data_IF_966110452153
#
_entry.id   IF_966110452153
#
_cell.length_a   1.000
_cell.length_b   1.000
_cell.length_c   1.000
_cell.angle_alpha   90.00
_cell.angle_beta   90.00
_cell.angle_gamma   90.00
#
_symmetry.space_group_name_H-M   'P 1'
#
loop_
_entity.id
_entity.type
_entity.pdbx_description
1 polymer ?
#
# COMPACT_ATOMS: atom_id res chain seq x y z
N UNK A 1 -19.14 -1.75 12.77
CA UNK A 1 -17.87 -0.92 12.85
C UNK A 1 -17.53 -0.45 11.00
N UNK A 2 -17.55 0.43 10.67
CA UNK A 2 -16.80 1.31 9.77
C UNK A 2 -15.61 1.31 9.44
N UNK A 3 -14.63 0.83 8.22
CA UNK A 3 -13.08 1.11 8.79
C UNK A 3 -12.74 1.84 7.18
N UNK A 4 -11.54 2.28 7.08
CA UNK A 4 -11.32 2.95 5.78
C UNK A 4 -9.62 2.33 5.52
N UNK A 5 -9.52 2.54 4.49
CA UNK A 5 -7.59 2.06 4.22
C UNK A 5 -7.78 3.09 3.18
N UNK A 6 -6.00 3.34 3.26
CA UNK A 6 -5.57 4.55 2.57
C UNK A 6 -4.50 3.99 1.94
N UNK A 7 -3.93 3.93 0.89
CA UNK A 7 -2.67 3.50 0.14
C UNK A 7 -2.04 3.92 -0.78
N UNK A 8 -1.02 4.05 -1.10
CA UNK A 8 -0.03 4.80 -2.28
C UNK A 8 -0.57 5.95 -2.94
N UNK A 9 0.28 6.98 -1.52
CA UNK A 9 0.09 8.09 -1.41
C UNK A 9 0.91 8.67 -1.87
N UNK A 10 2.44 9.02 -2.21
CA UNK A 10 3.37 9.27 -3.44
C UNK A 10 3.37 10.53 -3.34
N UNK A 11 3.14 11.06 -1.83
CA UNK A 11 3.40 12.53 -1.21
C UNK A 11 2.54 13.80 -1.55
N UNK A 12 1.23 12.85 -2.24
CA UNK A 12 0.09 13.97 -2.90
C UNK A 12 -0.43 14.43 -0.77
N UNK A 13 0.04 14.95 -0.74
CA UNK A 13 -0.46 15.32 1.04
C UNK A 13 -1.92 16.31 0.64
N UNK A 14 -2.59 16.86 -0.46
CA UNK A 14 -4.01 17.25 -0.27
C UNK A 14 -4.75 15.85 -0.78
N UNK A 15 -4.51 15.11 -1.66
CA UNK A 15 -5.33 13.89 -1.61
C UNK A 15 -5.61 13.59 -0.43
N UNK A 16 -4.48 12.99 0.18
CA UNK A 16 -4.49 12.33 1.35
C UNK A 16 -5.33 13.10 2.51
N UNK A 17 -5.07 14.37 2.05
CA UNK A 17 -6.39 15.24 3.12
C UNK A 17 -8.03 14.62 3.07
N UNK A 18 -7.73 14.74 1.76
CA UNK A 18 -9.36 14.39 1.36
C UNK A 18 -9.62 13.28 1.39
N UNK A 19 -8.71 12.35 1.44
CA UNK A 19 -9.31 11.12 2.12
C UNK A 19 -9.58 10.55 3.37
N UNK A 20 -9.16 11.28 4.14
CA UNK A 20 -8.77 11.53 5.45
C UNK A 20 -10.17 11.80 5.77
N UNK A 21 -11.00 13.34 5.26
CA UNK A 21 -11.82 14.11 5.47
C UNK A 21 -13.08 13.37 4.85
N UNK A 22 -13.13 12.16 3.71
CA UNK A 22 -14.12 11.49 3.39
C UNK A 22 -14.05 10.47 4.17
N UNK A 23 -12.97 9.71 4.98
CA UNK A 23 -13.05 8.76 5.45
C UNK A 23 -13.96 8.95 6.89
N UNK A 24 -13.70 10.51 7.44
CA UNK A 24 -14.23 11.03 8.51
C UNK A 24 -16.01 11.12 8.19
N UNK A 25 -16.13 11.78 6.96
CA UNK A 25 -17.17 12.34 6.94
C UNK A 25 -18.19 10.75 6.22
N UNK A 26 -18.24 9.57 6.26
CA UNK A 26 -18.42 8.79 5.80
C UNK A 26 -18.63 7.60 6.87
N UNK A 27 -18.31 8.00 8.25
CA UNK A 27 -18.33 7.69 9.58
C UNK A 27 -17.23 6.08 9.93
N UNK A 28 -16.36 6.49 9.14
CA UNK A 28 -15.02 5.28 9.47
C UNK A 28 -14.49 6.12 10.83
N UNK A 29 -14.62 4.51 11.65
CA UNK A 29 -14.24 4.81 13.24
C UNK A 29 -12.85 4.38 13.29
N UNK A 30 -12.24 3.52 12.04
CA UNK A 30 -10.61 2.80 12.68
C UNK A 30 -10.12 3.58 10.59
N UNK A 31 -8.73 3.88 10.95
CA UNK A 31 -8.13 4.71 9.60
C UNK A 31 -6.67 3.81 9.63
N UNK A 32 -6.74 3.11 8.55
CA UNK A 32 -5.36 2.27 8.37
C UNK A 32 -4.51 2.79 6.93
N UNK A 33 -3.22 3.01 6.71
CA UNK A 33 -2.67 2.56 6.02
C UNK A 33 -1.67 2.14 5.21
N UNK A 34 -1.84 1.52 4.09
CA UNK A 34 -1.46 0.63 3.59
C UNK A 34 0.10 0.61 2.53
N UNK A 35 0.80 1.50 3.05
CA UNK A 35 2.13 2.04 2.35
C UNK A 35 2.05 2.91 1.09
N UNK A 36 2.99 3.08 0.49
CA UNK A 36 3.64 3.99 0.56
C UNK A 36 3.16 5.41 -0.03
N UNK A 37 3.69 5.99 1.01
CA UNK A 37 3.48 7.00 2.06
C UNK A 37 4.54 8.42 0.61
N UNK A 38 5.54 8.08 0.68
CA UNK A 38 6.55 8.60 -0.10
C UNK A 38 6.89 8.03 -1.44
N UNK A 39 8.16 8.47 -2.21
CA UNK A 39 8.22 8.20 -3.25
C UNK A 39 7.62 8.75 -4.55
N UNK A 40 7.41 10.36 -4.60
CA UNK A 40 7.09 10.97 -5.86
C UNK A 40 8.42 10.90 -7.20
N UNK A 41 7.67 10.55 -8.05
CA UNK A 41 8.69 10.66 -9.05
C UNK A 41 7.61 11.80 -10.27
N UNK A 42 8.53 12.90 -10.59
CA UNK A 42 7.51 13.64 -11.88
C UNK A 42 7.55 12.95 -12.92
N UNK A 43 8.23 11.41 -13.74
CA UNK A 43 7.61 10.82 -14.93
C UNK A 43 6.22 10.38 -14.58
N UNK A 44 5.78 10.15 -13.08
CA UNK A 44 4.57 9.02 -13.13
C UNK A 44 3.68 10.21 -12.33
N UNK A 45 4.23 11.23 -11.71
CA UNK A 45 2.92 11.86 -11.51
C UNK A 45 3.34 13.79 -11.66
N UNK A 46 2.29 14.28 -11.79
CA UNK A 46 2.17 15.57 -12.50
C UNK A 46 1.57 16.84 -11.23
N UNK A 47 1.58 16.67 -9.81
CA UNK A 47 1.60 17.72 -8.48
C UNK A 47 2.57 18.14 -8.39
N UNK A 48 3.83 18.21 -8.67
CA UNK A 48 5.11 18.39 -8.06
C UNK A 48 5.08 19.62 -7.41
N UNK A 49 4.11 20.86 -7.19
CA UNK A 49 3.80 21.60 -6.39
C UNK A 49 3.18 21.49 -4.96
N UNK A 50 2.59 20.32 -5.23
CA UNK A 50 1.29 20.01 -4.22
C UNK A 50 2.11 19.16 -3.14
N UNK A 51 3.30 18.40 -3.56
CA UNK A 51 3.81 17.43 -3.50
C UNK A 51 4.84 17.21 -1.89
N UNK A 52 4.46 16.88 -0.98
CA UNK A 52 4.59 17.10 0.47
C UNK A 52 4.73 15.94 1.88
N UNK A 53 6.21 15.04 1.12
CA UNK A 53 5.70 13.91 2.29
C UNK A 53 5.87 14.21 3.90
N UNK A 54 6.44 15.13 4.52
CA UNK A 54 6.39 15.07 5.39
C UNK A 54 5.27 15.23 6.06
N UNK A 55 4.22 16.64 5.42
CA UNK A 55 2.72 16.39 5.47
C UNK A 55 2.03 15.46 5.57
N UNK A 56 2.29 14.29 4.72
CA UNK A 56 1.69 13.52 4.67
C UNK A 56 1.97 11.86 5.93
N UNK A 57 3.07 12.07 6.30
CA UNK A 57 3.87 11.45 7.32
C UNK A 57 3.01 12.21 8.82
N UNK A 58 3.07 13.36 8.70
CA UNK A 58 2.54 14.12 10.11
C UNK A 58 0.60 13.72 10.10
N UNK A 59 -0.12 13.89 8.95
CA UNK A 59 -1.49 13.22 8.82
C UNK A 59 -1.98 12.00 9.32
N UNK A 60 -0.77 10.68 8.81
CA UNK A 60 -1.24 9.74 8.93
C UNK A 60 -0.68 9.47 10.84
N UNK A 61 0.47 9.73 11.48
CA UNK A 61 0.58 9.96 12.65
C UNK A 61 -0.70 10.53 13.24
N UNK A 62 -1.15 11.56 13.17
CA UNK A 62 -2.40 11.86 13.44
C UNK A 62 -3.61 11.01 13.73
N UNK A 63 -4.14 10.95 12.32
CA UNK A 63 -5.23 10.19 11.95
C UNK A 63 -5.56 8.16 11.80
N UNK A 64 -3.98 7.59 11.58
CA UNK A 64 -3.97 6.47 11.04
C UNK A 64 -3.73 5.92 12.50
N UNK A 65 -4.45 4.66 12.81
CA UNK A 65 -3.94 3.76 13.85
C UNK A 65 -2.67 2.75 13.55
N UNK A 66 -2.84 2.53 12.56
CA UNK A 66 -1.47 1.97 12.06
C UNK A 66 -1.30 2.21 10.45
N UNK A 67 0.29 2.23 10.23
CA UNK A 67 1.04 2.85 8.95
C UNK A 67 1.64 1.06 8.24
N UNK A 68 1.55 0.58 7.30
CA UNK A 68 2.69 -0.35 7.03
C UNK A 68 3.39 0.36 6.31
N UNK A 69 4.69 -0.23 6.04
CA UNK A 69 5.76 0.22 4.60
C UNK A 69 5.47 -0.21 3.53
N UNK A 70 4.99 0.37 2.50
CA UNK A 70 5.69 0.57 0.97
C UNK A 70 7.07 -0.09 0.79
N UNK A 71 7.02 -0.17 -0.71
CA UNK A 71 8.41 -0.09 -1.55
C UNK A 71 9.17 0.77 -1.28
N UNK A 72 8.74 2.04 -1.99
CA UNK A 72 8.76 3.11 -1.82
C UNK A 72 9.69 4.13 -0.07
N UNK A 73 8.27 3.83 0.67
CA UNK A 73 8.96 4.04 2.20
C UNK A 73 10.29 3.73 2.46
N UNK A 74 10.25 2.25 2.25
CA UNK A 74 11.71 1.86 2.79
C UNK A 74 12.68 2.12 1.92
N UNK A 75 12.85 2.31 0.66
CA UNK A 75 13.80 3.01 -0.09
C UNK A 75 14.12 4.37 0.05
N UNK A 76 13.28 5.39 0.57
CA UNK A 76 13.16 6.65 1.45
C UNK A 76 13.97 6.32 3.03
N UNK A 77 13.23 5.55 3.32
CA UNK A 77 13.95 5.08 4.98
C UNK A 77 15.49 4.66 4.63
N UNK A 78 15.55 4.46 3.40
CA UNK A 78 16.95 3.48 3.29
C UNK A 78 17.70 2.09 4.55
N UNK A 79 16.27 1.30 4.09
CA UNK A 79 15.66 -0.09 4.66
C UNK A 79 15.60 -1.09 3.86
N UNK A 80 15.55 -2.33 3.66
CA UNK A 80 15.81 -3.23 2.90
C UNK A 80 14.43 -4.60 3.70
N UNK A 81 13.62 -4.96 2.82
CA UNK A 81 12.47 -5.66 3.31
C UNK A 81 12.72 -7.02 4.22
N UNK A 82 12.48 -7.71 4.90
CA UNK A 82 12.39 -8.69 5.52
C UNK A 82 12.34 -9.79 4.80
N UNK A 83 11.32 -9.72 3.60
CA UNK A 83 10.75 -10.31 2.60
C UNK A 83 11.30 -10.05 0.86
N UNK A 84 12.56 -10.97 0.56
CA UNK A 84 13.22 -10.19 -0.14
C UNK A 84 12.89 -10.78 -1.48
N UNK A 85 11.55 -11.34 -1.69
CA UNK A 85 12.03 -12.27 -2.48
C UNK A 85 12.28 -13.25 -3.43
N UNK A 86 13.49 -14.05 -2.42
CA UNK A 86 14.55 -14.39 -3.33
C UNK A 86 15.73 -13.50 -3.89
N UNK A 87 15.69 -12.37 -3.21
CA UNK A 87 16.98 -11.45 -3.81
C UNK A 87 17.51 -11.13 -2.79
N UNK A 88 18.94 -11.50 -3.26
CA UNK A 88 20.09 -11.24 -2.38
C UNK A 88 20.33 -9.43 -2.23
N UNK A 89 20.25 -9.00 -1.31
CA UNK A 89 20.79 -7.74 -1.21
C UNK A 89 22.35 -7.51 -0.22
N UNK A 90 23.12 -7.07 -0.52
CA UNK A 90 24.38 -6.63 -0.09
C UNK A 90 24.30 -6.08 1.20
N UNK A 91 25.22 -5.66 2.23
CA UNK A 91 24.82 -5.01 3.35
C UNK A 91 24.89 -3.72 2.95
N UNK A 92 25.87 -3.12 2.19
CA UNK A 92 26.08 -1.71 1.66
C UNK A 92 25.07 -1.87 0.39
N UNK A 93 24.24 -2.24 0.02
CA UNK A 93 23.36 -1.47 -0.86
C UNK A 93 23.15 -0.52 -1.71
N UNK A 94 22.48 0.40 -0.46
CA UNK A 94 22.07 1.73 -0.18
C UNK A 94 23.74 2.91 -0.96
N UNK A 95 24.73 2.16 -0.84
CA UNK A 95 26.23 3.09 -1.37
C UNK A 95 26.41 2.27 -2.40
N UNK A 96 25.73 1.34 -3.29
CA UNK A 96 26.02 1.12 -4.57
C UNK A 96 25.48 1.66 -5.83
N UNK A 97 26.17 2.10 -6.29
CA UNK A 97 25.83 2.62 -7.82
C UNK A 97 24.60 1.91 -8.78
N UNK A 98 23.90 2.69 -9.20
CA UNK A 98 22.93 2.42 -10.13
C UNK A 98 23.40 0.82 -10.65
N UNK A 99 24.05 0.93 -11.64
CA UNK A 99 24.44 -0.51 -12.48
C UNK A 99 25.10 -1.52 -11.82
N UNK A 100 25.49 -1.13 -10.60
CA UNK A 100 25.86 -2.37 -9.35
C UNK A 100 24.27 -2.89 -9.29
N UNK A 101 23.78 -2.45 -8.70
CA UNK A 101 22.53 -2.83 -7.93
C UNK A 101 21.90 -3.33 -9.24
N UNK A 102 21.83 -2.74 -10.56
CA UNK A 102 21.01 -3.42 -11.91
C UNK A 102 21.48 -5.19 -11.92
N UNK A 103 23.02 -4.93 -11.95
CA UNK A 103 23.88 -6.07 -12.08
C UNK A 103 23.58 -7.09 -11.06
N UNK A 104 23.26 -6.79 -9.88
CA UNK A 104 23.12 -8.07 -9.00
C UNK A 104 21.58 -8.57 -8.45
N UNK A 105 20.80 -7.29 -9.07
CA UNK A 105 19.31 -7.81 -9.22
C UNK A 105 18.85 -8.81 -10.45
N UNK A 106 19.58 -8.30 -11.71
CA UNK A 106 19.57 -8.73 -12.68
C UNK A 106 18.18 -7.67 -13.32
N UNK A 107 17.71 -6.51 -12.81
CA UNK A 107 16.57 -5.89 -13.71
C UNK A 107 15.59 -6.48 -12.91
N UNK A 108 15.64 -6.93 -12.04
CA UNK A 108 14.48 -7.56 -10.96
C UNK A 108 13.31 -6.53 -9.99
N UNK A 109 14.27 -5.59 -9.89
CA UNK A 109 13.62 -4.67 -8.80
C UNK A 109 13.25 -3.28 -8.92
N UNK A 110 12.68 -3.12 -8.54
CA UNK A 110 12.72 -1.13 -8.51
C UNK A 110 13.88 -0.53 -7.98
N UNK A 111 14.22 0.45 -8.44
CA UNK A 111 15.69 1.34 -8.11
C UNK A 111 15.40 2.32 -7.76
N UNK A 112 14.12 2.80 -8.45
CA UNK A 112 13.77 4.51 -7.75
C UNK A 112 14.48 5.75 -8.07
N UNK A 113 15.33 5.42 -9.33
CA UNK A 113 16.33 6.49 -9.65
C UNK A 113 15.48 8.09 -10.60
N UNK A 114 14.02 8.20 -10.47
CA UNK A 114 13.33 8.72 -10.83
C UNK A 114 13.03 9.67 -9.97
N UNK A 115 13.01 8.89 -8.99
CA UNK A 115 12.13 10.12 -7.58
C UNK A 115 12.88 11.36 -7.04
N UNK A 116 12.00 12.16 -6.68
CA UNK A 116 12.96 13.13 -5.87
C UNK A 116 13.24 12.87 -4.75
N UNK A 117 13.95 14.08 -4.06
CA UNK A 117 14.46 14.04 -2.86
C UNK A 117 13.28 14.61 -1.76
N UNK A 118 11.93 13.68 -0.64
CA UNK A 118 10.78 14.01 -0.21
C UNK A 118 11.08 15.07 0.53
N UNK A 119 12.89 15.38 1.15
CA UNK A 119 13.16 16.59 2.39
C UNK A 119 12.68 16.03 3.59
N UNK A 120 12.76 14.90 4.30
CA UNK A 120 12.18 14.71 5.42
C UNK A 120 12.98 15.00 6.35
N UNK A 121 13.03 15.48 7.74
CA UNK A 121 13.76 15.48 8.80
C UNK A 121 14.05 13.93 9.16
N UNK A 122 15.01 14.10 10.07
CA UNK A 122 15.66 12.78 10.91
C UNK A 122 14.39 12.00 11.50
N UNK A 123 13.61 12.83 12.30
CA UNK A 123 12.55 12.13 12.82
C UNK A 123 11.42 11.49 12.06
N UNK A 124 11.01 12.19 11.07
CA UNK A 124 10.18 11.34 9.68
C UNK A 124 10.83 10.01 9.19
N UNK A 125 12.49 10.12 8.97
CA UNK A 125 13.41 9.13 8.47
C UNK A 125 12.51 7.86 9.68
N UNK A 126 12.95 8.39 11.03
CA UNK A 126 13.08 7.10 11.82
C UNK A 126 11.87 6.59 11.85
N UNK A 127 10.62 7.33 11.43
CA UNK A 127 9.08 6.83 12.01
C UNK A 127 8.90 5.66 10.56
N UNK A 128 9.58 6.09 9.49
CA UNK A 128 9.68 5.55 7.91
C UNK A 128 10.33 4.38 8.52
N UNK A 129 11.55 4.35 9.48
CA UNK A 129 12.36 3.22 9.60
C UNK A 129 11.54 2.02 10.86
N UNK A 130 10.63 2.93 11.59
CA UNK A 130 10.17 2.12 12.54
C UNK A 130 8.60 1.01 11.71
N UNK A 131 7.98 1.36 10.45
CA UNK A 131 6.82 1.08 10.07
C UNK A 131 7.12 -0.56 9.92
N UNK A 132 5.94 -1.31 10.10
CA UNK A 132 5.89 -2.74 10.05
C UNK A 132 5.27 -3.27 8.30
N UNK A 133 5.88 -4.46 8.01
CA UNK A 133 5.71 -4.41 6.55
C UNK A 133 4.46 -5.16 7.03
N UNK A 134 4.02 -5.94 7.82
CA UNK A 134 3.24 -6.78 7.98
C UNK A 134 2.45 -5.96 9.25
N UNK A 135 0.82 -6.18 9.13
CA UNK A 135 0.56 -5.58 10.66
C UNK A 135 -1.23 -7.10 10.48
N UNK A 136 -1.25 -7.66 11.59
CA UNK A 136 -2.49 -8.19 12.13
C UNK A 136 -3.59 -7.59 12.83
N UNK A 137 -4.85 -7.11 12.37
CA UNK A 137 -5.60 -6.31 13.70
C UNK A 137 -6.91 -7.31 13.30
N UNK A 138 -7.71 -6.97 14.45
CA UNK A 138 -8.95 -7.73 14.78
C UNK A 138 -9.94 -6.39 14.78
N UNK A 139 -10.89 -6.65 13.89
CA UNK A 139 -11.63 -5.68 13.67
C UNK A 139 -13.53 -6.32 13.63
N UNK A 140 -14.11 -5.77 14.20
CA UNK A 140 -15.78 -6.25 14.33
C UNK A 140 -15.69 -7.86 14.10
N UNK A 141 -14.82 -8.45 15.29
CA UNK A 141 -14.80 -10.38 15.02
C UNK A 141 -14.11 -10.75 14.05
N UNK A 142 -13.44 -10.04 12.81
CA UNK A 142 -12.85 -10.26 11.61
C UNK A 142 -11.08 -10.10 12.10
N UNK A 143 -10.16 -11.41 11.60
CA UNK A 143 -8.61 -10.99 11.60
C UNK A 143 -8.49 -10.58 10.52
N UNK A 144 -7.68 -9.44 10.50
CA UNK A 144 -7.49 -8.93 9.24
C UNK A 144 -5.85 -8.61 8.85
N UNK A 145 -5.45 -9.12 8.34
CA UNK A 145 -3.69 -9.07 7.05
C UNK A 145 -3.85 -7.66 6.55
N UNK A 146 -2.76 -6.93 6.85
CA UNK A 146 -2.38 -5.91 6.82
C UNK A 146 -0.86 -5.85 5.50
N UNK A 147 -0.80 -5.71 4.41
CA UNK A 147 0.56 -5.44 3.89
C UNK A 147 0.47 -4.93 2.61
N UNK A 148 1.65 -4.37 2.48
CA UNK A 148 1.62 -3.12 1.28
C UNK A 148 1.40 -4.20 -0.85
N UNK A 149 1.86 -5.47 0.10
CA UNK A 149 1.76 -5.95 -1.39
C UNK A 149 1.77 -7.45 -1.10
N UNK A 150 1.82 -8.66 -2.05
CA UNK A 150 1.51 -10.09 -1.29
C UNK A 150 2.75 -11.19 -0.99
N UNK A 151 2.89 -11.66 -0.54
CA UNK A 151 4.03 -12.84 -0.16
C UNK A 151 4.31 -13.69 -1.50
N UNK A 152 5.98 -13.54 -2.10
CA UNK A 152 6.76 -13.46 -1.13
C UNK A 152 7.49 -11.83 -0.69
N UNK A 153 7.12 -11.20 -1.38
CA UNK A 153 7.41 -9.65 -1.82
C UNK A 153 6.69 -8.62 -1.10
N UNK A 154 6.25 -9.11 -0.03
CA UNK A 154 6.01 -8.13 0.89
C UNK A 154 5.57 -6.87 0.65
N UNK A 155 6.54 -5.89 0.62
CA UNK A 155 6.81 -4.81 0.25
C UNK A 155 6.61 -4.09 -0.47
N UNK A 156 6.61 -5.36 -2.63
CA UNK A 156 6.50 -5.00 -3.39
C UNK A 156 7.55 -4.20 -4.56
N UNK A 157 8.92 -4.77 -4.04
CA UNK A 157 10.18 -4.34 -4.09
C UNK A 157 10.13 -5.16 -5.93
N UNK A 158 9.99 -6.04 -6.22
CA UNK A 158 10.14 -6.40 -7.89
C UNK A 158 9.78 -5.87 -8.63
N UNK A 159 9.76 -5.37 -9.76
CA UNK A 159 9.45 -5.34 -10.97
C UNK A 159 8.37 -6.04 -11.22
N UNK A 160 6.70 -5.37 -12.28
CA UNK A 160 5.69 -6.74 -12.12
C UNK A 160 6.33 -7.12 -13.26
N UNK A 161 5.62 -9.13 -13.27
CA UNK A 161 6.64 -9.83 -14.51
C UNK A 161 7.53 -10.51 -13.83
N UNK A 162 8.14 -10.19 -12.90
CA UNK A 162 9.48 -10.95 -12.11
C UNK A 162 8.98 -11.69 -10.66
N UNK A 163 7.89 -11.61 -10.41
CA UNK A 163 7.62 -12.02 -9.44
C UNK A 163 7.16 -13.65 -9.39
N UNK A 164 7.63 -14.20 -8.55
CA UNK A 164 7.58 -15.89 -8.21
C UNK A 164 5.90 -16.18 -8.56
N UNK A 165 5.57 -16.67 -8.95
CA UNK A 165 4.02 -17.28 -9.10
C UNK A 165 3.13 -16.49 -7.94
N UNK A 166 2.76 -15.45 -7.74
CA UNK A 166 1.91 -15.32 -6.77
C UNK A 166 0.67 -16.24 -6.08
N UNK A 167 0.54 -16.77 -5.59
CA UNK A 167 -0.58 -17.68 -4.83
C UNK A 167 -0.79 -16.92 -3.55
N UNK A 168 -1.80 -16.36 -3.49
CA UNK A 168 -2.37 -16.12 -2.56
C UNK A 168 -2.94 -16.59 -1.56
N UNK A 169 -2.75 -18.00 -1.62
CA UNK A 169 -2.95 -19.31 -0.97
C UNK A 169 -1.56 -19.38 0.17
N UNK A 170 -0.52 -19.35 -0.31
CA UNK A 170 0.71 -19.21 0.60
C UNK A 170 0.83 -17.66 1.67
N UNK A 171 0.06 -17.00 1.07
CA UNK A 171 0.28 -15.88 2.21
C UNK A 171 -0.84 -15.98 3.27
N UNK A 172 -1.71 -17.03 2.42
CA UNK A 172 -2.76 -17.43 4.05
C UNK A 172 -2.77 -18.35 4.79
N UNK A 173 -1.94 -19.21 4.37
CA UNK A 173 -1.56 -20.65 4.76
C UNK A 173 -0.45 -19.61 5.83
N UNK A 174 0.33 -18.62 5.35
CA UNK A 174 1.21 -18.22 6.88
C UNK A 174 0.72 -17.15 7.93
N UNK A 175 -0.62 -16.60 7.24
CA UNK A 175 -0.81 -15.45 8.44
C UNK A 175 -2.43 -15.54 8.89
N UNK A 176 -2.79 -16.81 8.58
CA UNK A 176 -4.33 -17.50 8.91
C UNK A 176 -5.50 -16.21 9.17
N UNK A 177 -5.90 -15.37 8.35
CA UNK A 177 -6.84 -13.83 9.07
C UNK A 177 -7.75 -14.36 7.74
N UNK A 178 -8.53 -13.46 8.60
CA UNK A 178 -9.94 -13.78 7.52
C UNK A 178 -10.24 -12.91 6.19
N UNK A 179 -9.28 -11.93 6.59
CA UNK A 179 -9.69 -11.32 5.20
C UNK A 179 -7.84 -10.56 5.20
N UNK A 180 -7.21 -10.79 4.05
CA UNK A 180 -6.01 -9.73 3.36
C UNK A 180 -6.32 -8.96 2.91
N UNK A 181 -5.80 -7.33 2.95
CA UNK A 181 -5.26 -5.99 2.30
C UNK A 181 -4.34 -5.33 2.35
N UNK A 182 -3.52 -5.17 0.85
CA UNK A 182 -2.70 -4.78 0.18
C UNK A 182 -3.05 -3.38 -0.69
N UNK A 183 -2.14 -2.76 -0.78
CA UNK A 183 -1.74 -1.64 -1.86
C UNK A 183 -1.10 -1.62 -3.05
N UNK A 184 -0.12 -1.40 -3.22
CA UNK A 184 0.80 -1.40 -4.50
C UNK A 184 0.50 -1.22 -6.04
N UNK A 185 -1.04 -1.77 -6.12
CA UNK A 185 -1.23 -2.03 -7.70
C UNK A 185 -2.12 -0.87 -8.23
N UNK A 186 -2.06 -0.02 -7.79
CA UNK A 186 -3.18 1.04 -8.21
C UNK A 186 -4.29 0.95 -8.76
N UNK A 187 -5.53 -0.02 -8.50
CA UNK A 187 -6.57 -0.78 -9.50
C UNK A 187 -7.47 0.92 -9.59
N UNK A 188 -8.32 0.47 -10.35
CA UNK A 188 -9.59 1.62 -10.23
C UNK A 188 -10.57 0.72 -10.06
N UNK A 189 -10.91 1.35 -8.68
CA UNK A 189 -11.28 0.36 -7.73
C UNK A 189 -11.14 -0.59 -6.63
N UNK A 190 -11.25 -1.78 -7.15
CA UNK A 190 -11.00 -2.50 -5.54
C UNK A 190 -10.29 -4.26 -6.86
N UNK A 191 -9.64 -4.51 -6.65
CA UNK A 191 -8.91 -5.87 -7.39
C UNK A 191 -9.21 -7.65 -5.96
N UNK A 192 -10.14 -7.69 -6.19
CA UNK A 192 -10.31 -9.36 -5.62
C UNK A 192 -10.06 -10.40 -5.93
N UNK A 193 -9.48 -11.47 -5.19
CA UNK A 193 -9.25 -12.87 -5.27
C UNK A 193 -9.97 -13.79 -4.13
N UNK A 194 -10.79 -14.72 -4.34
CA UNK A 194 -11.17 -15.14 -3.22
C UNK A 194 -12.13 -16.61 -3.77
N UNK A 195 -13.62 -16.83 -3.61
CA UNK A 195 -13.89 -18.40 -3.37
C UNK A 195 -14.84 -17.63 -4.88
N UNK A 196 -15.64 -16.28 -4.43
CA UNK A 196 -16.58 -15.79 -5.04
C UNK A 196 -15.93 -15.47 -6.81
N UNK A 197 -14.97 -15.17 -6.41
CA UNK A 197 -14.33 -14.72 -8.12
C UNK A 197 -13.94 -16.41 -8.41
N UNK A 198 -14.01 -17.39 -7.88
CA UNK A 198 -13.49 -18.73 -8.44
C UNK A 198 -11.86 -18.72 -8.33
N UNK A 199 -11.39 -18.05 -7.37
CA UNK A 199 -9.87 -17.81 -7.10
C UNK A 199 -8.88 -17.06 -8.34
N UNK A 200 -9.90 -16.07 -9.20
CA UNK A 200 -9.24 -15.20 -10.16
C UNK A 200 -9.11 -14.17 -9.86
N UNK A 201 -8.21 -12.94 -9.76
CA UNK A 201 -7.80 -11.73 -9.60
C UNK A 201 -9.20 -11.25 -10.53
N UNK A 202 -10.45 -10.22 -9.96
CA UNK A 202 -11.44 -9.47 -10.41
C UNK A 202 -11.44 -8.10 -9.68
N UNK A 203 -11.61 -6.76 -10.88
CA UNK A 203 -11.67 -5.46 -10.87
C UNK A 203 -13.10 -5.53 -10.33
N UNK A 204 -13.64 -5.00 -9.19
CA UNK A 204 -14.87 -4.10 -8.23
C UNK A 204 -14.63 -2.65 -8.98
N UNK A 205 -15.67 -1.95 -9.82
CA UNK A 205 -15.29 -0.17 -9.87
C UNK A 205 -15.61 0.53 -8.67
N UNK A 206 -14.99 1.85 -8.88
CA UNK A 206 -15.85 2.57 -8.19
C UNK A 206 -17.20 2.82 -7.78
N UNK A 207 -17.83 2.98 -6.31
CA UNK A 207 -19.11 2.66 -5.88
C UNK A 207 -19.56 1.25 -5.75
N UNK A 208 -19.46 0.36 -6.42
CA UNK A 208 -19.74 -0.79 -6.39
C UNK A 208 -19.51 -1.38 -5.06
N UNK A 209 -19.86 -2.31 -4.70
CA UNK A 209 -20.05 -2.95 -2.94
C UNK A 209 -19.79 -4.44 -3.08
N UNK A 210 -18.92 -4.98 -2.77
CA UNK A 210 -18.71 -6.56 -2.55
C UNK A 210 -18.94 -6.72 -1.41
N UNK A 211 -19.21 -8.34 -1.39
CA UNK A 211 -19.94 -8.61 -0.06
C UNK A 211 -18.62 -10.02 0.22
N UNK A 212 -17.76 -9.81 1.16
CA UNK A 212 -16.16 -10.15 1.56
C UNK A 212 -16.38 -11.52 1.96
N UNK A 213 -15.56 -12.56 2.13
CA UNK A 213 -15.88 -14.01 2.66
C UNK A 213 -14.12 -13.87 3.49
N UNK A 214 -14.45 -15.15 3.83
CA UNK A 214 -13.35 -16.00 5.02
C UNK A 214 -12.05 -15.94 4.12
N UNK A 215 -10.77 -15.59 3.76
CA UNK A 215 -9.69 -15.87 3.21
C UNK A 215 -9.64 -14.93 1.79
N UNK A 216 -10.66 -14.18 1.44
CA UNK A 216 -10.34 -13.23 0.64
C UNK A 216 -9.38 -12.00 0.85
N UNK A 217 -8.90 -11.76 -0.43
CA UNK A 217 -7.73 -10.91 -0.65
C UNK A 217 -7.77 -9.79 -1.94
N UNK A 218 -7.84 -8.68 -0.79
CA UNK A 218 -8.09 -7.52 -1.57
C UNK A 218 -6.71 -6.41 -1.78
N UNK A 219 -7.15 -5.37 -3.08
CA UNK A 219 -6.19 -4.60 -3.45
C UNK A 219 -7.08 -3.37 -3.29
N UNK A 220 -6.39 -1.99 -2.51
CA UNK A 220 -7.11 -1.32 -2.44
C UNK A 220 -6.69 0.32 -3.55
N UNK A 221 -7.63 1.33 -3.48
CA UNK A 221 -6.99 2.25 -5.01
C UNK A 221 -6.25 3.10 -4.31
N UNK A 222 -5.42 3.49 -5.03
CA UNK A 222 -4.31 4.39 -4.51
C UNK A 222 -5.27 6.09 -4.30
N UNK A 223 -4.43 6.52 -3.16
CA UNK A 223 -4.84 7.52 -2.85
C UNK A 223 -3.65 9.19 -3.48
N UNK A 224 -3.80 8.49 -4.79
CA UNK A 224 -2.76 10.15 -5.21
C UNK A 224 -3.78 10.67 -6.61
N UNK A 225 -3.29 11.73 -6.98
CA UNK A 225 -3.96 12.35 -8.08
C UNK A 225 -4.08 11.45 -9.08
N UNK A 226 -4.95 10.90 -9.80
CA UNK A 226 -4.72 10.72 -10.96
C UNK A 226 -6.53 10.60 -11.36
N UNK A 227 -6.68 11.17 -12.49
CA UNK A 227 -7.93 11.07 -13.33
C UNK A 227 -9.31 9.53 -12.98
N UNK A 228 -8.38 8.68 -12.81
CA UNK A 228 -9.55 6.91 -12.77
C UNK A 228 -9.48 6.12 -11.76
N UNK A 229 -7.94 6.67 -10.99
CA UNK A 229 -7.52 5.55 -9.98
C UNK A 229 -7.85 5.92 -8.59
N UNK A 230 -7.85 7.61 -8.37
CA UNK A 230 -7.61 7.90 -6.85
C UNK A 230 -9.09 7.32 -5.46
N UNK A 231 -8.77 6.83 -4.86
CA UNK A 231 -9.77 6.34 -3.87
C UNK A 231 -9.72 5.91 -2.37
N UNK A 232 -10.13 5.61 -1.62
CA UNK A 232 -10.21 4.90 -0.64
C UNK A 232 -11.26 3.69 -0.50
N UNK A 233 -10.48 2.69 0.63
CA UNK A 233 -11.49 1.22 0.44
C UNK A 233 -12.10 1.89 2.02
N UNK A 234 -13.54 1.17 2.37
CA UNK A 234 -14.07 1.19 3.33
C UNK A 234 -14.55 -0.09 3.39
N UNK A 235 -14.42 -0.75 4.51
CA UNK A 235 -14.56 -2.10 5.56
C UNK A 235 -16.00 -1.54 5.86
N UNK A 236 -16.83 -2.11 6.47
CA UNK A 236 -17.92 -2.62 7.44
C UNK A 236 -18.34 -3.91 7.50
N UNK A 237 -17.68 -3.89 8.68
CA UNK A 237 -17.59 -5.62 9.49
C UNK A 237 -18.78 -6.38 10.06
N UNK A 238 -19.98 -5.05 9.91
CA UNK A 238 -21.45 -5.98 10.42
C UNK A 238 -21.95 -6.27 8.74
N UNK A 239 -22.03 -5.55 7.60
CA UNK A 239 -22.37 -6.11 6.94
C UNK A 239 -21.40 -7.07 6.14
N UNK A 240 -20.40 -7.28 6.25
CA UNK A 240 -19.12 -7.91 5.59
C UNK A 240 -18.98 -7.20 4.22
N UNK A 241 -18.72 -6.39 3.91
CA UNK A 241 -19.01 -5.47 2.57
C UNK A 241 -17.66 -4.78 2.49
N UNK A 242 -16.98 -4.72 1.36
CA UNK A 242 -16.37 -3.36 1.23
C UNK A 242 -17.08 -2.77 -0.19
N UNK A 243 -16.48 -1.21 -0.49
CA UNK A 243 -16.92 -0.41 -1.27
C UNK A 243 -15.99 0.52 -1.16
N UNK A 244 -15.23 0.85 -2.47
CA UNK A 244 -14.28 2.08 -3.17
C UNK A 244 -15.33 3.49 -3.58
N UNK A 245 -14.69 4.03 -3.06
CA UNK A 245 -15.21 5.61 -2.99
C UNK A 245 -13.68 6.45 -3.73
N UNK A 246 -14.69 6.82 -4.43
CA UNK A 246 -13.85 7.45 -5.37
C UNK A 246 -13.59 9.17 -4.94
N UNK A 247 -12.23 9.72 -5.22
CA UNK A 247 -11.80 10.77 -4.38
C UNK A 247 -12.09 11.46 -5.73
N UNK A 248 -12.93 12.20 -5.94
CA UNK A 248 -12.83 13.70 -7.40
C UNK A 248 -11.70 14.62 -7.01
N UNK A 249 -11.42 15.12 -7.90
CA UNK A 249 -9.94 15.69 -7.88
C UNK A 249 -10.71 17.50 -7.58
#
# INVERSE_FOLDING_TARGET
>A
MLIAFISDIHEDARMLEKALRSAHTLGAERIFCLGDITGYSPINQNFATEKNAAACIDLLREHCEISIAGNHDMFTARRLSEFTAGIHYPGNWYDLSFTEKQRLTGNKVWLYEHETDPRLSPDHIEWLRTLPEIACIDAGGMKICLTHYIYPDISGSLIMGHEPTYDALEHRELYRCDLYLSGHLHPNGCIVQGKKTAHRWVNIDFGEKYSVETGDYLFAPACLRHALKCGILLLDTVTKSVLTVKLMN
#
